data_IF_083344777196
#
_entry.id   IF_083344777196
#
_cell.length_a   1.000
_cell.length_b   1.000
_cell.length_c   1.000
_cell.angle_alpha   90.00
_cell.angle_beta   90.00
_cell.angle_gamma   90.00
#
_symmetry.space_group_name_H-M   'P 1'
#
loop_
_entity.id
_entity.type
_entity.pdbx_description
1 polymer ?
#
# COMPACT_ATOMS: atom_id res chain seq x y z
N UNK A 1 13.24 -6.15 -19.06
CA UNK A 1 12.54 -4.94 -18.65
C UNK A 1 13.83 -4.09 -17.55
N UNK A 2 14.08 -3.11 -17.34
CA UNK A 2 14.67 -2.71 -16.67
C UNK A 2 14.26 -2.07 -15.34
N UNK A 3 14.51 -2.91 -14.36
CA UNK A 3 13.79 -2.88 -12.44
C UNK A 3 13.30 -1.21 -12.71
N UNK A 4 14.32 -0.04 -13.06
CA UNK A 4 13.72 0.90 -12.64
C UNK A 4 13.01 1.66 -12.94
N UNK A 5 13.21 1.58 -14.37
CA UNK A 5 11.67 1.81 -15.60
C UNK A 5 10.88 1.60 -14.89
N UNK A 6 10.12 -0.09 -14.86
CA UNK A 6 9.28 -0.52 -14.19
C UNK A 6 8.77 -0.04 -13.18
N UNK A 7 9.59 0.28 -11.74
CA UNK A 7 9.47 1.31 -10.82
C UNK A 7 8.60 2.27 -10.97
N UNK A 8 8.75 3.18 -12.04
CA UNK A 8 9.06 4.16 -12.25
C UNK A 8 7.21 4.53 -13.34
N UNK A 9 7.33 3.40 -13.98
CA UNK A 9 6.32 3.24 -14.53
C UNK A 9 4.54 2.49 -13.03
N UNK A 10 5.31 1.99 -12.31
CA UNK A 10 4.23 1.24 -11.86
C UNK A 10 3.94 2.76 -10.33
N UNK A 11 4.97 3.39 -10.46
CA UNK A 11 4.28 4.43 -9.53
C UNK A 11 3.87 5.65 -10.52
N UNK A 12 4.38 6.18 -11.30
CA UNK A 12 2.93 6.68 -12.57
C UNK A 12 1.56 6.17 -12.44
N UNK A 13 1.70 4.95 -12.57
CA UNK A 13 0.39 4.80 -12.55
C UNK A 13 -0.82 4.91 -11.46
N UNK A 14 -0.30 4.72 -9.56
CA UNK A 14 -1.00 5.08 -8.86
C UNK A 14 -0.69 6.49 -8.91
N UNK A 15 -0.01 7.38 -8.93
CA UNK A 15 -0.45 9.08 -9.63
C UNK A 15 -2.00 9.32 -10.27
N UNK A 16 -1.50 8.83 -11.59
CA UNK A 16 -2.83 8.65 -12.58
C UNK A 16 -4.22 8.49 -11.78
N UNK A 17 -4.14 7.14 -11.26
CA UNK A 17 -5.14 6.91 -10.29
C UNK A 17 -5.86 7.77 -9.25
N UNK A 18 -4.95 8.13 -8.64
CA UNK A 18 -4.99 8.71 -7.68
C UNK A 18 -5.55 10.47 -7.71
N UNK A 19 -5.27 11.20 -8.73
CA UNK A 19 -5.16 12.11 -9.48
C UNK A 19 -7.20 11.87 -10.10
N UNK A 20 -7.29 11.13 -10.58
CA UNK A 20 -8.42 10.69 -11.11
C UNK A 20 -9.60 10.15 -10.47
N UNK A 21 -9.37 9.66 -9.63
CA UNK A 21 -10.31 10.08 -8.21
C UNK A 21 -10.11 10.65 -7.54
N UNK A 22 -9.92 12.07 -8.04
CA UNK A 22 -10.19 13.44 -7.59
C UNK A 22 -8.94 13.67 -5.95
N UNK A 23 -8.02 12.90 -5.95
CA UNK A 23 -7.10 13.23 -4.91
C UNK A 23 -7.22 11.68 -3.95
N UNK A 24 -8.45 11.10 -3.80
CA UNK A 24 -8.35 10.15 -2.61
C UNK A 24 -8.06 8.25 -3.79
N UNK A 25 -7.45 8.06 -2.20
CA UNK A 25 -6.90 6.44 -2.46
C UNK A 25 -7.99 5.01 -2.19
N UNK A 26 -9.20 5.81 -1.42
CA UNK A 26 -10.40 4.92 -0.92
C UNK A 26 -11.61 5.71 -0.95
N UNK A 27 -12.31 4.64 -1.84
CA UNK A 27 -13.70 5.46 -2.19
C UNK A 27 -15.03 4.82 -1.42
N UNK A 28 -14.90 3.67 -1.10
CA UNK A 28 -15.66 2.94 0.02
C UNK A 28 -15.67 3.78 1.31
N UNK A 29 -16.89 3.38 1.90
CA UNK A 29 -17.21 4.24 3.28
C UNK A 29 -16.45 3.44 4.47
N UNK A 30 -14.94 3.08 4.41
CA UNK A 30 -14.29 2.53 5.12
C UNK A 30 -14.57 3.34 6.27
N UNK A 31 -14.49 2.79 7.62
CA UNK A 31 -14.39 3.53 8.79
C UNK A 31 -13.19 3.59 9.90
N UNK A 32 -12.51 4.39 9.45
CA UNK A 32 -10.67 4.67 9.61
C UNK A 32 -10.89 5.19 11.25
N UNK A 33 -12.07 5.47 11.77
CA UNK A 33 -11.93 6.41 13.04
C UNK A 33 -11.60 5.10 14.43
N UNK A 34 -11.26 3.88 13.64
CA UNK A 34 -11.17 2.52 14.63
C UNK A 34 -9.93 2.14 13.69
N UNK A 35 -9.16 0.97 14.40
CA UNK A 35 -7.91 0.19 14.04
C UNK A 35 -8.64 -0.58 12.64
N UNK A 36 -7.71 -0.57 11.53
CA UNK A 36 -7.86 -1.36 10.33
C UNK A 36 -6.75 -1.97 10.45
N UNK A 37 -6.93 -3.40 9.78
CA UNK A 37 -5.82 -4.34 8.75
C UNK A 37 -6.02 -4.18 7.26
N UNK A 38 -5.12 -3.66 6.41
CA UNK A 38 -5.42 -3.39 5.29
C UNK A 38 -4.49 -4.35 4.50
N UNK A 39 -5.08 -4.87 3.29
CA UNK A 39 -4.43 -5.62 2.82
C UNK A 39 -3.94 -5.40 1.38
N UNK A 40 -2.90 -5.22 0.93
CA UNK A 40 -3.06 -4.68 -0.71
C UNK A 40 -2.38 -5.89 -1.07
N UNK A 41 -2.81 -6.24 -2.17
CA UNK A 41 -2.61 -7.65 -3.10
C UNK A 41 -1.60 -7.01 -4.33
N UNK A 42 -0.67 -7.86 -5.03
CA UNK A 42 -0.13 -7.08 -5.62
C UNK A 42 0.73 -5.51 -5.59
N UNK A 43 0.83 -5.61 -4.24
CA UNK A 43 1.61 -4.39 -3.50
C UNK A 43 3.38 -3.53 -4.31
N UNK A 44 3.79 -4.11 -5.20
CA UNK A 44 4.93 -3.92 -5.74
C UNK A 44 5.75 -3.37 -4.63
N UNK A 45 6.22 -2.04 -4.44
CA UNK A 45 7.58 -1.28 -4.07
C UNK A 45 6.24 -0.68 -2.48
N UNK A 46 4.98 -1.01 -2.14
CA UNK A 46 3.90 -0.46 -1.27
C UNK A 46 3.56 0.61 -1.33
N UNK A 47 4.30 1.85 -2.60
CA UNK A 47 3.63 2.88 -2.72
C UNK A 47 2.51 3.26 -2.03
N UNK A 48 1.49 2.67 -2.76
CA UNK A 48 0.05 2.61 -2.41
C UNK A 48 -0.19 2.35 -0.96
N UNK A 49 -0.07 1.66 0.32
CA UNK A 49 -0.10 1.81 0.91
C UNK A 49 0.69 2.63 1.85
N UNK A 50 1.89 2.95 1.93
CA UNK A 50 2.51 3.78 2.39
C UNK A 50 1.83 5.38 1.55
N UNK A 51 1.32 5.97 1.01
CA UNK A 51 0.31 6.74 0.84
C UNK A 51 -0.83 6.57 1.32
N UNK A 52 -1.66 5.94 1.60
CA UNK A 52 -3.08 5.72 2.40
C UNK A 52 -2.27 5.74 4.00
N UNK A 53 -0.95 5.46 4.33
CA UNK A 53 -0.82 5.26 6.00
C UNK A 53 -0.73 7.19 5.96
N UNK A 54 -0.48 7.78 4.98
CA UNK A 54 0.07 8.86 5.33
C UNK A 54 -1.40 9.97 5.11
N UNK A 55 -1.82 9.69 4.28
CA UNK A 55 -3.72 9.97 4.44
C UNK A 55 -4.27 9.86 5.80
N UNK A 56 -4.18 8.68 6.09
CA UNK A 56 -4.98 7.87 7.59
C UNK A 56 -3.99 8.91 8.84
N UNK A 57 -4.70 9.24 9.71
CA UNK A 57 -3.92 9.93 10.84
C UNK A 57 -4.10 8.98 11.58
N UNK A 58 -3.72 8.69 12.83
CA UNK A 58 -3.21 7.69 13.65
C UNK A 58 -4.74 7.80 14.55
N UNK A 59 -5.49 6.30 14.36
CA UNK A 59 -6.96 6.28 15.27
C UNK A 59 -6.52 7.35 16.42
N UNK A 60 -8.18 7.30 17.01
CA UNK A 60 -8.19 8.63 18.04
C UNK A 60 -7.85 8.04 19.36
N UNK A 61 -8.23 6.36 19.52
CA UNK A 61 -7.46 5.91 20.45
C UNK A 61 -5.79 5.77 20.95
N UNK A 62 -4.97 6.34 19.54
CA UNK A 62 -3.48 6.02 19.91
C UNK A 62 -3.40 4.59 19.20
N UNK A 63 -4.37 3.81 18.91
CA UNK A 63 -4.26 2.61 18.14
C UNK A 63 -3.71 2.57 16.58
N UNK A 64 -2.60 1.94 15.86
CA UNK A 64 -2.31 1.95 14.76
C UNK A 64 -3.41 0.95 13.90
N UNK A 65 -3.29 1.45 12.82
CA UNK A 65 -4.23 0.86 11.61
C UNK A 65 -2.33 -0.45 11.22
N UNK A 66 -2.57 -1.35 10.86
CA UNK A 66 -1.59 -2.43 10.35
C UNK A 66 -1.94 -3.04 8.44
N UNK A 67 -0.50 -2.39 8.41
CA UNK A 67 -0.82 -2.43 6.52
C UNK A 67 0.00 -3.61 6.05
N UNK A 68 -0.34 -4.42 5.54
CA UNK A 68 -0.03 -6.02 4.65
C UNK A 68 -0.11 -6.06 3.23
N UNK A 69 1.70 -5.93 2.63
CA UNK A 69 1.51 -5.54 0.79
C UNK A 69 2.08 -7.15 0.65
N UNK A 70 1.36 -7.52 -0.54
CA UNK A 70 2.05 -8.75 -0.57
C UNK A 70 1.96 -8.39 -2.36
N UNK A 71 2.89 -9.69 -2.60
CA UNK A 71 3.99 -9.60 -4.12
C UNK A 71 4.05 -11.03 -4.08
N UNK A 72 4.48 -11.54 -6.00
CA UNK A 72 4.96 -12.22 -6.07
C UNK A 72 6.34 -12.35 -6.20
N UNK A 73 6.85 -10.90 -6.39
CA UNK A 73 8.24 -10.16 -6.37
C UNK A 73 8.37 -9.39 -5.53
N UNK A 74 9.66 -9.88 -4.58
CA UNK A 74 10.44 -9.18 -3.30
C UNK A 74 10.98 -8.20 -3.47
N UNK A 75 11.40 -8.28 -5.16
CA UNK A 75 12.63 -7.11 -5.45
C UNK A 75 12.33 -5.72 -4.61
N UNK A 76 11.13 -5.37 -4.80
CA UNK A 76 10.65 -3.98 -4.80
C UNK A 76 10.32 -3.59 -3.89
N UNK A 77 10.21 -4.49 -2.69
CA UNK A 77 10.01 -4.10 -1.31
C UNK A 77 10.74 -3.61 -0.68
N UNK A 78 10.12 -2.83 0.41
CA UNK A 78 10.74 -1.22 1.46
C UNK A 78 12.14 -2.05 2.23
N UNK A 79 13.22 -1.82 1.83
CA UNK A 79 14.53 -2.73 2.77
C UNK A 79 14.00 -2.34 4.31
N UNK A 80 13.22 -1.05 4.74
CA UNK A 80 13.17 -0.95 6.32
C UNK A 80 11.55 -0.07 5.88
N UNK A 81 10.60 -0.72 6.35
CA UNK A 81 9.18 -0.57 6.38
C UNK A 81 8.71 0.10 7.79
N UNK A 82 8.37 0.68 7.84
CA UNK A 82 7.86 1.13 9.35
C UNK A 82 6.98 -0.07 10.28
N UNK A 83 7.05 0.01 11.43
CA UNK A 83 6.73 -0.98 12.51
C UNK A 83 5.32 -1.42 12.37
N UNK A 84 4.49 -1.30 12.00
CA UNK A 84 3.26 -1.25 11.55
C UNK A 84 2.92 -2.13 10.03
N UNK A 85 3.89 -2.28 8.95
CA UNK A 85 4.12 -2.47 7.84
C UNK A 85 4.23 -4.25 8.08
N UNK A 86 4.02 -4.91 7.22
CA UNK A 86 4.72 -6.22 6.80
C UNK A 86 4.78 -6.28 5.50
N UNK A 87 5.78 -7.08 4.83
CA UNK A 87 5.37 -7.35 3.32
C UNK A 87 5.75 -8.82 3.11
N UNK A 88 5.37 -9.48 2.48
CA UNK A 88 5.14 -10.88 2.54
C UNK A 88 5.64 -11.12 0.65
N UNK A 89 6.09 -12.76 0.24
CA UNK A 89 6.44 -12.97 -0.45
C UNK A 89 5.07 -13.59 -1.03
N UNK A 90 3.82 -13.55 -1.96
CA UNK A 90 3.07 -14.49 -2.32
C UNK A 90 2.21 -14.45 -3.61
N UNK A 91 2.00 -15.51 -4.14
CA UNK A 91 1.24 -15.78 -5.63
C UNK A 91 -0.06 -15.66 -5.09
N UNK A 92 -0.87 -14.46 -6.04
CA UNK A 92 -2.46 -14.39 -5.56
C UNK A 92 -3.08 -15.95 -5.95
N UNK A 93 -2.42 -16.73 -7.24
CA UNK A 93 -3.23 -17.91 -7.00
C UNK A 93 -2.96 -19.26 -6.55
N UNK A 94 -1.97 -18.80 -5.45
CA UNK A 94 -1.80 -20.02 -4.23
C UNK A 94 -1.74 -19.66 -2.89
N UNK A 95 -2.25 -20.21 -1.79
CA UNK A 95 -2.31 -20.25 -0.84
C UNK A 95 -1.15 -20.74 -0.22
#
# INVERSE_FOLDING_TARGET
MDSDLERKRLASNHYIAKDAAGGKLVLAPVNFTQPVKVLDSTTADGTWLLDLATDLLTAPDGAAHVFVGTDINPVPFPAQPPSNFAFHVQDINKE
#
